data_IF_979365378550
#
_entry.id   IF_979365378550
#
_cell.length_a   1.000
_cell.length_b   1.000
_cell.length_c   1.000
_cell.angle_alpha   90.00
_cell.angle_beta   90.00
_cell.angle_gamma   90.00
#
_symmetry.space_group_name_H-M   'P 1'
#
loop_
_entity.id
_entity.type
_entity.pdbx_description
1 polymer ?
#
# COMPACT_ATOMS: atom_id res chain seq x y z
N UNK A 1 17.78 -11.37 11.41
CA UNK A 1 19.14 -10.52 12.20
C UNK A 1 19.43 -10.67 13.63
N UNK A 2 20.54 -11.12 13.82
CA UNK A 2 21.24 -11.46 14.53
C UNK A 2 21.98 -10.54 15.50
N UNK A 3 22.07 -9.38 14.94
CA UNK A 3 22.50 -8.09 16.02
C UNK A 3 21.44 -7.51 16.42
N UNK A 4 21.75 -7.32 18.06
CA UNK A 4 21.19 -7.10 18.88
C UNK A 4 20.48 -5.75 19.11
N UNK A 5 21.66 -4.59 17.93
CA UNK A 5 21.07 -3.55 17.70
C UNK A 5 19.76 -3.51 17.34
N UNK A 6 19.60 -4.25 16.25
CA UNK A 6 17.84 -4.61 15.31
C UNK A 6 17.18 -4.88 16.15
N UNK A 7 17.48 -5.76 17.51
CA UNK A 7 16.07 -6.65 18.27
C UNK A 7 15.01 -7.57 17.20
N UNK A 8 16.07 -8.19 16.59
CA UNK A 8 15.11 -9.21 15.51
C UNK A 8 15.02 -8.27 14.31
N UNK A 9 14.61 -6.75 14.15
CA UNK A 9 14.78 -6.31 13.08
C UNK A 9 13.73 -6.35 12.07
N UNK A 10 12.90 -7.64 11.90
CA UNK A 10 11.84 -8.10 11.27
C UNK A 10 10.85 -9.12 11.83
N UNK A 11 9.58 -9.08 11.61
CA UNK A 11 8.72 -9.85 11.93
C UNK A 11 7.63 -10.58 11.32
N UNK A 12 7.14 -11.15 11.44
CA UNK A 12 6.34 -12.79 10.49
C UNK A 12 4.77 -11.66 10.66
N UNK A 13 3.99 -11.62 9.81
CA UNK A 13 2.93 -10.93 9.58
C UNK A 13 2.39 -12.35 9.93
N UNK A 14 0.81 -11.90 10.58
CA UNK A 14 -0.22 -12.59 10.71
C UNK A 14 -1.35 -12.65 9.68
N UNK A 15 -1.33 -14.15 9.19
CA UNK A 15 -2.20 -14.79 8.33
C UNK A 15 -3.70 -15.16 9.56
N UNK A 16 -3.70 -14.87 10.42
CA UNK A 16 -5.07 -15.72 11.35
C UNK A 16 -6.51 -15.06 10.77
N UNK A 17 -6.36 -13.84 10.54
CA UNK A 17 -7.75 -12.79 10.19
C UNK A 17 -7.61 -12.35 8.61
N UNK A 18 -6.71 -13.16 7.87
CA UNK A 18 -6.52 -12.68 6.87
C UNK A 18 -7.39 -12.92 5.46
N UNK A 19 -8.38 -12.28 4.81
CA UNK A 19 -9.30 -12.96 3.87
C UNK A 19 -9.01 -14.00 2.44
N UNK A 20 -7.74 -13.82 2.28
CA UNK A 20 -7.04 -15.11 1.66
C UNK A 20 -6.53 -16.00 2.39
N UNK A 21 -6.93 -16.46 3.68
CA UNK A 21 -5.89 -17.59 4.03
C UNK A 21 -7.22 -18.70 3.87
N UNK A 22 -6.85 -19.94 3.16
CA UNK A 22 -6.95 -21.45 3.04
C UNK A 22 -7.44 -21.43 4.69
N UNK A 23 -8.90 -22.13 4.78
CA UNK A 23 -9.14 -21.90 6.32
C UNK A 23 -9.11 -24.01 6.73
N UNK A 24 -8.70 -24.59 5.47
CA UNK A 24 -8.00 -25.67 5.71
C UNK A 24 -6.14 -25.63 6.10
N UNK A 25 -6.07 -24.80 6.17
CA UNK A 25 -4.25 -24.74 6.17
C UNK A 25 -4.52 -24.41 7.96
N UNK A 26 -3.08 -26.02 8.46
CA UNK A 26 -2.84 -25.30 9.56
C UNK A 26 -2.16 -23.70 10.25
N UNK A 27 -2.21 -22.84 10.89
CA UNK A 27 -1.76 -22.24 11.31
C UNK A 27 -0.39 -21.43 11.05
N UNK A 28 0.68 -22.62 11.44
CA UNK A 28 2.12 -22.74 11.23
C UNK A 28 2.64 -22.83 9.80
N UNK A 29 1.37 -23.47 9.04
CA UNK A 29 1.78 -23.76 7.27
C UNK A 29 1.50 -22.34 6.74
N UNK A 30 1.12 -21.79 7.33
CA UNK A 30 1.00 -20.09 6.60
C UNK A 30 2.31 -19.35 6.62
N UNK A 31 2.52 -19.43 5.17
CA UNK A 31 4.03 -18.32 4.97
C UNK A 31 3.48 -17.49 4.37
N UNK A 32 3.02 -15.98 5.74
CA UNK A 32 2.71 -15.25 5.04
C UNK A 32 4.78 -14.18 5.40
N UNK A 33 4.45 -13.10 4.79
CA UNK A 33 5.42 -12.32 4.38
C UNK A 33 5.79 -11.71 5.47
N UNK A 34 7.34 -11.48 5.50
CA UNK A 34 7.78 -10.76 6.97
C UNK A 34 7.67 -8.78 6.74
N UNK A 35 7.63 -8.53 7.51
CA UNK A 35 7.77 -7.15 8.05
C UNK A 35 9.39 -6.39 8.26
N UNK A 36 9.90 -5.31 8.28
CA UNK A 36 10.65 -5.04 9.11
C UNK A 36 10.52 -3.85 9.78
N UNK A 37 10.32 -4.02 11.09
CA UNK A 37 10.10 -3.08 11.99
C UNK A 37 10.74 -1.83 12.07
N UNK A 38 9.90 -0.88 11.19
CA UNK A 38 10.36 0.42 10.72
C UNK A 38 9.94 0.94 11.91
N UNK A 39 8.93 0.83 12.98
CA UNK A 39 9.01 2.01 14.60
C UNK A 39 10.32 1.60 15.06
N UNK A 40 11.70 0.32 15.01
CA UNK A 40 12.51 0.57 15.68
C UNK A 40 13.67 1.60 14.88
N UNK A 41 13.86 2.50 15.57
CA UNK A 41 15.09 3.02 15.18
C UNK A 41 15.92 2.61 14.23
N UNK A 42 16.99 2.11 14.74
CA UNK A 42 18.10 1.49 14.50
C UNK A 42 17.54 1.04 12.83
N UNK A 43 16.35 0.04 12.54
CA UNK A 43 16.24 -0.48 11.56
C UNK A 43 15.63 0.25 10.50
N UNK A 44 14.70 1.56 10.88
CA UNK A 44 14.60 2.45 10.15
C UNK A 44 15.70 3.24 9.51
N UNK A 45 16.83 3.62 10.38
CA UNK A 45 18.00 4.19 9.88
C UNK A 45 18.86 3.23 8.95
N UNK A 46 18.55 2.43 9.24
CA UNK A 46 19.37 1.40 7.82
C UNK A 46 18.54 1.59 6.42
N UNK A 47 17.23 1.27 6.45
CA UNK A 47 16.30 1.33 5.52
C UNK A 47 16.69 2.49 4.83
N UNK A 48 16.67 3.56 5.66
CA UNK A 48 16.66 5.35 5.15
C UNK A 48 18.38 5.71 4.43
N UNK A 49 19.24 4.82 4.78
CA UNK A 49 20.43 4.85 4.15
C UNK A 49 20.46 4.03 2.52
N UNK A 50 19.76 3.48 2.78
CA UNK A 50 19.72 2.53 1.63
C UNK A 50 18.71 3.05 0.65
N UNK A 51 17.70 3.80 0.85
CA UNK A 51 16.84 4.80 0.09
C UNK A 51 17.81 5.88 -0.04
N UNK A 52 18.43 6.36 0.96
CA UNK A 52 19.56 7.69 0.16
C UNK A 52 20.36 7.03 -1.11
N UNK A 53 20.44 6.06 -0.86
CA UNK A 53 22.17 5.57 -1.82
C UNK A 53 21.07 5.32 -2.97
N UNK A 54 19.82 4.81 -2.98
CA UNK A 54 18.93 4.13 -4.51
C UNK A 54 18.75 5.64 -5.14
N UNK A 55 19.05 6.63 -4.15
CA UNK A 55 18.51 8.31 -4.81
C UNK A 55 19.77 8.61 -5.68
N UNK A 56 20.56 8.30 -4.83
CA UNK A 56 22.30 8.74 -5.67
C UNK A 56 22.70 8.16 -7.11
N UNK A 57 22.09 6.58 -6.91
CA UNK A 57 22.25 5.96 -8.05
C UNK A 57 21.17 6.36 -9.10
N UNK A 58 19.80 6.05 -8.91
CA UNK A 58 18.08 6.07 -10.08
C UNK A 58 18.02 7.40 -9.89
N UNK A 59 18.16 8.46 -9.31
CA UNK A 59 17.33 9.93 -9.39
C UNK A 59 17.35 10.14 -10.84
N UNK A 60 16.26 10.69 -11.30
CA UNK A 60 16.58 11.17 -12.80
C UNK A 60 16.65 9.96 -13.97
N UNK A 61 17.03 8.74 -13.72
CA UNK A 61 17.20 7.97 -14.09
C UNK A 61 16.17 6.79 -14.74
N UNK A 62 14.96 6.78 -13.40
CA UNK A 62 13.78 5.81 -13.06
C UNK A 62 12.26 7.03 -13.70
N UNK A 63 11.68 7.14 -13.80
CA UNK A 63 10.17 7.62 -13.70
C UNK A 63 9.89 7.79 -12.91
N UNK A 64 10.05 6.95 -11.32
CA UNK A 64 9.32 7.22 -10.04
C UNK A 64 10.16 5.74 -9.31
N UNK A 65 10.02 6.09 -7.97
CA UNK A 65 10.00 4.73 -6.61
C UNK A 65 9.11 4.79 -5.52
N UNK A 66 8.47 3.44 -5.85
CA UNK A 66 7.36 3.48 -4.92
C UNK A 66 8.11 2.28 -3.90
N UNK A 67 7.20 3.04 -2.35
CA UNK A 67 7.77 1.84 -1.12
C UNK A 67 6.46 0.82 -1.26
N UNK A 68 6.96 -0.46 -0.33
CA UNK A 68 6.07 -1.31 0.24
C UNK A 68 4.70 -0.57 0.86
N UNK A 69 3.38 -0.89 0.79
CA UNK A 69 2.29 -0.16 1.13
C UNK A 69 2.00 -0.19 2.52
N UNK A 70 1.20 0.88 3.01
CA UNK A 70 1.03 1.24 4.53
C UNK A 70 0.78 0.11 5.36
N UNK A 71 -0.04 -0.80 4.96
CA UNK A 71 -0.74 -2.06 5.59
C UNK A 71 0.15 -2.95 6.48
N UNK A 72 -0.29 -3.09 7.52
CA UNK A 72 0.84 -4.13 8.47
C UNK A 72 -0.14 -5.04 9.06
N UNK A 73 -0.30 -6.21 9.06
CA UNK A 73 -0.85 -7.02 9.66
C UNK A 73 -0.50 -7.98 10.86
N UNK A 74 0.09 -7.39 12.02
CA UNK A 74 0.34 -7.53 13.15
C UNK A 74 -0.32 -7.80 14.71
N UNK A 75 0.10 -8.56 15.02
CA UNK A 75 -0.43 -9.18 16.45
C UNK A 75 -1.74 -10.09 16.87
N UNK A 76 -2.51 -10.13 17.54
CA UNK A 76 -4.06 -10.74 16.86
C UNK A 76 -4.73 -10.38 17.36
N UNK A 77 -6.07 -10.19 16.84
CA UNK A 77 -6.89 -9.99 16.76
C UNK A 77 -8.12 -10.64 17.60
N UNK A 78 -8.89 -9.90 18.26
CA UNK A 78 -9.26 -10.56 19.78
C UNK A 78 -10.81 -10.57 19.34
N UNK A 79 -11.50 -11.41 19.73
CA UNK A 79 -13.38 -11.56 19.42
C UNK A 79 -13.94 -10.53 19.65
N UNK A 80 -13.27 -9.50 20.53
CA UNK A 80 -14.32 -7.98 20.31
C UNK A 80 -13.74 -7.04 19.07
N UNK A 81 -13.03 -7.44 18.25
CA UNK A 81 -12.32 -6.81 16.73
C UNK A 81 -11.51 -5.78 17.53
N UNK A 82 -11.09 -6.04 18.41
CA UNK A 82 -9.90 -5.14 18.73
C UNK A 82 -8.68 -6.18 18.70
N UNK A 83 -7.16 -5.69 18.31
CA UNK A 83 -5.99 -6.48 18.29
C UNK A 83 -4.96 -5.97 19.28
N UNK A 84 -4.43 -7.28 19.81
CA UNK A 84 -3.39 -7.18 20.60
C UNK A 84 -1.77 -7.24 19.61
N UNK A 85 -1.18 -6.10 19.94
CA UNK A 85 -0.04 -5.85 18.87
C UNK A 85 1.08 -6.31 20.06
N UNK A 86 2.36 -6.76 19.45
CA UNK A 86 3.58 -6.73 20.04
C UNK A 86 3.86 -5.43 20.68
N UNK A 87 4.93 -6.21 22.27
CA UNK A 87 4.79 -5.20 23.26
C UNK A 87 5.92 -3.94 22.57
N UNK A 88 6.42 -3.73 21.45
CA UNK A 88 7.84 -2.96 21.22
C UNK A 88 6.44 -2.03 19.92
N UNK A 89 5.18 -2.22 20.24
CA UNK A 89 4.58 -1.43 18.56
C UNK A 89 3.83 -0.60 19.18
N UNK A 90 3.22 0.63 18.49
CA UNK A 90 2.20 1.01 18.72
C UNK A 90 1.92 1.54 17.47
N UNK A 91 0.49 1.37 17.18
CA UNK A 91 0.18 2.50 15.73
C UNK A 91 0.84 3.59 15.13
N UNK A 92 0.63 3.92 16.66
CA UNK A 92 1.50 5.78 16.41
C UNK A 92 2.77 5.55 16.18
N UNK A 93 3.69 4.79 16.90
CA UNK A 93 4.92 4.60 16.25
C UNK A 93 5.41 4.36 15.16
N UNK A 94 4.71 3.24 14.65
CA UNK A 94 4.50 3.21 12.79
C UNK A 94 4.27 4.18 12.15
N UNK A 95 3.07 4.97 12.33
CA UNK A 95 2.94 6.10 11.59
C UNK A 95 4.01 7.23 11.75
N UNK A 96 4.33 7.63 12.44
CA UNK A 96 5.38 8.45 12.94
C UNK A 96 7.17 7.94 12.16
N UNK A 97 6.94 6.33 11.64
CA UNK A 97 8.08 6.02 10.81
C UNK A 97 7.67 5.92 9.80
N UNK A 98 6.70 5.70 8.71
CA UNK A 98 6.39 5.94 7.62
C UNK A 98 6.51 7.47 7.35
N UNK A 99 6.04 8.07 7.94
CA UNK A 99 6.00 10.14 7.58
C UNK A 99 7.48 9.94 7.47
N UNK A 100 8.51 9.37 8.90
CA UNK A 100 9.89 9.65 8.41
C UNK A 100 10.47 8.93 7.43
N UNK A 101 10.36 8.23 6.41
CA UNK A 101 10.45 7.21 5.53
C UNK A 101 10.26 8.15 3.81
N UNK A 102 8.74 8.54 4.40
CA UNK A 102 8.18 9.54 3.45
C UNK A 102 9.44 10.84 2.89
N UNK A 103 9.81 11.34 4.26
CA UNK A 103 10.49 12.43 3.87
C UNK A 103 12.13 11.96 3.40
N UNK A 104 12.41 10.92 3.76
CA UNK A 104 13.56 10.64 2.93
C UNK A 104 13.39 10.67 1.67
N UNK A 105 12.42 9.52 1.16
CA UNK A 105 11.94 9.23 0.39
C UNK A 105 12.43 10.44 -1.01
N UNK A 106 11.28 11.38 -0.53
CA UNK A 106 11.36 12.86 -1.42
C UNK A 106 12.50 13.72 -0.98
N UNK A 107 13.36 13.59 0.20
CA UNK A 107 14.73 14.00 -0.12
C UNK A 107 15.77 13.27 -0.67
N UNK A 108 15.51 12.01 -1.22
CA UNK A 108 16.62 11.42 -2.21
C UNK A 108 16.44 11.17 -3.67
N UNK A 109 14.62 11.22 -3.93
CA UNK A 109 14.63 11.64 -5.22
C UNK A 109 13.79 12.90 -5.35
N UNK A 110 14.39 13.81 -6.29
CA UNK A 110 14.07 15.39 -6.50
C UNK A 110 13.71 15.29 -7.85
N UNK A 111 14.37 14.43 -8.64
CA UNK A 111 13.91 14.29 -10.07
C UNK A 111 12.85 13.30 -10.67
N UNK A 112 13.13 11.99 -10.04
CA UNK A 112 12.02 10.80 -10.72
C UNK A 112 10.80 11.27 -9.29
N UNK A 113 9.79 10.66 -9.88
CA UNK A 113 8.64 10.74 -8.98
C UNK A 113 8.50 9.77 -7.24
N UNK A 114 8.62 10.37 -6.29
CA UNK A 114 8.35 9.32 -4.77
C UNK A 114 7.33 8.94 -4.81
N UNK A 115 7.03 8.28 -4.46
CA UNK A 115 5.21 7.25 -4.12
C UNK A 115 5.45 6.96 -3.08
N UNK A 116 4.06 6.71 -2.41
CA UNK A 116 4.12 6.23 -0.86
C UNK A 116 2.44 5.36 -1.13
N UNK A 117 2.71 3.77 -1.43
CA UNK A 117 1.51 3.16 -1.02
C UNK A 117 0.78 3.64 0.58
N UNK A 118 -0.43 4.20 0.11
CA UNK A 118 -1.26 4.53 1.24
C UNK A 118 -2.92 4.07 0.97
N UNK A 119 -3.30 2.58 1.74
CA UNK A 119 -4.09 1.53 1.76
C UNK A 119 -5.29 1.97 3.15
N UNK A 120 -4.45 0.83 3.97
CA UNK A 120 -4.86 0.88 5.41
C UNK A 120 -3.82 1.50 5.93
N UNK A 121 -4.35 1.87 7.22
CA UNK A 121 -3.42 1.70 8.14
C UNK A 121 -3.82 0.58 10.10
N UNK A 122 -2.57 0.26 10.46
CA UNK A 122 -2.68 -0.44 11.96
C UNK A 122 -3.15 0.56 13.12
N UNK A 123 -4.48 0.29 13.56
CA UNK A 123 -5.26 1.05 14.49
C UNK A 123 -5.73 2.37 14.23
N UNK A 124 -6.48 2.23 13.21
CA UNK A 124 -7.36 3.17 12.68
C UNK A 124 -8.35 2.57 11.65
N UNK A 125 -9.67 2.80 11.81
CA UNK A 125 -10.45 2.21 10.86
C UNK A 125 -11.47 3.14 10.34
N UNK A 126 -11.47 3.97 9.34
CA UNK A 126 -12.55 5.13 9.07
C UNK A 126 -13.96 4.69 8.33
N UNK A 127 -14.86 5.00 8.74
CA UNK A 127 -15.31 6.30 9.62
C UNK A 127 -15.26 6.40 10.99
N UNK A 128 -15.12 4.92 11.73
CA UNK A 128 -15.48 4.85 13.03
C UNK A 128 -14.62 5.16 13.58
N UNK A 129 -13.33 4.75 13.81
CA UNK A 129 -12.16 5.11 14.59
C UNK A 129 -11.19 6.00 14.09
N UNK A 130 -11.69 7.08 13.80
CA UNK A 130 -10.28 8.20 12.88
C UNK A 130 -9.51 8.86 13.71
N UNK A 131 -8.23 8.30 13.73
CA UNK A 131 -7.28 8.81 14.50
C UNK A 131 -6.44 9.83 14.24
N UNK A 132 -7.17 10.09 13.07
CA UNK A 132 -6.07 11.19 11.82
C UNK A 132 -4.93 10.89 11.10
N UNK A 133 -4.71 9.26 11.63
CA UNK A 133 -3.01 8.54 10.78
C UNK A 133 -3.08 8.77 9.21
N UNK A 134 -4.41 7.95 8.79
CA UNK A 134 -4.23 8.14 7.00
C UNK A 134 -4.56 9.79 6.78
N UNK A 135 -5.25 10.27 7.11
CA UNK A 135 -5.43 11.78 6.90
C UNK A 135 -4.35 12.66 6.87
N UNK A 136 -3.26 12.13 7.90
CA UNK A 136 -1.89 12.87 8.80
C UNK A 136 -1.19 12.18 7.01
N UNK A 137 -1.26 11.14 6.78
CA UNK A 137 0.21 10.35 5.69
C UNK A 137 -0.07 11.35 4.03
N UNK A 138 -1.50 11.31 3.66
CA UNK A 138 -1.94 12.59 2.60
C UNK A 138 -1.69 13.74 3.07
N UNK A 139 -1.69 14.43 3.81
CA UNK A 139 -1.24 15.39 3.83
C UNK A 139 0.34 15.98 4.15
N UNK A 140 1.10 14.81 4.45
CA UNK A 140 2.51 14.25 4.62
C UNK A 140 2.72 14.72 3.00
N UNK A 141 2.04 13.72 2.11
CA UNK A 141 2.54 13.15 0.71
C UNK A 141 2.39 14.64 0.14
N UNK A 142 0.84 15.60 0.23
CA UNK A 142 0.83 16.60 -0.29
C UNK A 142 1.88 17.85 -0.35
N UNK A 143 2.59 18.10 0.85
CA UNK A 143 3.62 18.68 1.81
C UNK A 143 4.94 18.47 0.89
N UNK A 144 5.14 17.21 0.81
CA UNK A 144 6.35 16.37 0.21
C UNK A 144 6.35 16.58 -1.88
N UNK A 145 5.33 17.19 -2.14
CA UNK A 145 4.78 16.85 -3.37
C UNK A 145 4.96 15.23 -3.82
N UNK A 146 4.94 14.75 -3.04
CA UNK A 146 5.18 13.25 -3.73
C UNK A 146 3.77 12.83 -4.23
N UNK A 147 3.69 11.66 -4.83
CA UNK A 147 3.15 10.88 -5.42
C UNK A 147 2.22 9.80 -4.16
N UNK A 148 0.65 9.52 -4.65
CA UNK A 148 -0.05 8.38 -3.68
C UNK A 148 -0.14 7.62 -4.64
N UNK A 149 -0.38 5.91 -3.60
CA UNK A 149 -0.51 4.87 -4.42
C UNK A 149 -1.72 4.22 -3.62
N UNK A 150 -1.66 2.64 -4.11
CA UNK A 150 -2.23 1.25 -3.59
C UNK A 150 -1.88 0.71 -4.08
N UNK A 151 -2.36 -0.56 -3.69
CA UNK A 151 -1.63 -2.01 -4.33
C UNK A 151 -3.21 -2.78 -5.10
N UNK A 152 -4.08 -2.01 -4.13
CA UNK A 152 -5.70 -2.55 -4.56
C UNK A 152 -6.62 -1.57 -5.63
N UNK A 153 -6.20 -1.60 -6.71
CA UNK A 153 -7.27 -0.82 -7.62
C UNK A 153 -8.48 -1.87 -7.83
N UNK A 154 -9.65 -1.80 -6.84
CA UNK A 154 -10.86 -2.37 -7.12
C UNK A 154 -11.82 -1.51 -6.80
N UNK A 155 -12.30 -1.65 -8.01
CA UNK A 155 -14.04 -0.63 -8.08
C UNK A 155 -14.99 -0.68 -6.98
N UNK A 156 -15.16 -0.12 -5.89
CA UNK A 156 -16.61 0.18 -5.13
C UNK A 156 -16.49 -0.50 -4.00
N UNK A 157 -15.10 -1.72 -4.11
CA UNK A 157 -14.68 -2.27 -2.43
C UNK A 157 -15.12 -1.42 -1.45
N UNK A 158 -16.26 -1.93 -0.75
CA UNK A 158 -16.74 -0.77 0.71
C UNK A 158 -15.58 -0.68 1.31
N UNK A 159 -14.75 -1.31 1.81
CA UNK A 159 -13.66 -1.08 2.49
C UNK A 159 -12.35 0.05 2.00
N UNK A 160 -12.23 0.50 0.84
CA UNK A 160 -11.29 1.07 0.31
C UNK A 160 -12.31 2.32 0.21
N UNK A 161 -13.52 2.14 -0.32
CA UNK A 161 -14.23 3.41 -0.73
C UNK A 161 -14.12 4.15 0.48
N UNK A 162 -14.25 3.67 1.82
CA UNK A 162 -14.53 4.11 3.42
C UNK A 162 -12.49 4.64 3.85
N UNK A 163 -11.74 3.94 3.20
CA UNK A 163 -10.75 4.43 3.34
C UNK A 163 -9.97 5.12 2.16
N UNK A 164 -8.76 4.77 1.41
CA UNK A 164 -7.63 5.24 1.08
C UNK A 164 -8.59 6.02 0.01
N UNK A 165 -9.47 5.67 -1.03
CA UNK A 165 -9.93 6.34 -2.16
C UNK A 165 -10.80 7.96 -1.87
N UNK A 166 -11.14 7.84 -0.68
CA UNK A 166 -11.74 9.48 -0.08
C UNK A 166 -10.80 10.65 -0.41
N UNK A 167 -9.59 10.05 -0.15
CA UNK A 167 -8.46 10.74 0.06
C UNK A 167 -7.75 11.19 -1.46
N UNK A 168 -8.20 9.91 -2.51
CA UNK A 168 -7.62 10.38 -3.28
C UNK A 168 -7.92 10.89 -4.73
N UNK A 169 -9.68 10.91 -4.35
CA UNK A 169 -10.60 12.17 -5.30
C UNK A 169 -10.65 13.55 -4.58
N UNK A 170 -9.89 13.46 -3.05
CA UNK A 170 -9.45 14.88 -2.91
C UNK A 170 -8.17 15.01 -2.82
N UNK A 171 -7.15 14.61 -3.31
CA UNK A 171 -5.60 14.89 -3.28
C UNK A 171 -5.78 15.61 -4.74
N UNK A 172 -4.74 16.79 -4.61
CA UNK A 172 -4.37 17.71 -5.45
C UNK A 172 -4.28 17.08 -6.93
N UNK A 173 -4.85 17.61 -8.03
CA UNK A 173 -4.58 16.78 -9.52
C UNK A 173 -3.26 17.22 -10.12
N UNK A 174 -2.16 18.19 -9.74
CA UNK A 174 -1.29 18.32 -10.33
C UNK A 174 0.35 17.09 -9.49
N UNK A 175 -0.44 16.37 -9.22
CA UNK A 175 0.54 15.41 -8.03
C UNK A 175 0.05 14.21 -8.26
N UNK A 176 1.18 13.49 -8.59
CA UNK A 176 1.07 11.85 -9.29
C UNK A 176 -0.02 10.76 -8.43
N UNK A 177 -0.66 10.26 -8.41
CA UNK A 177 -1.35 9.24 -8.51
C UNK A 177 -1.40 7.77 -9.22
N UNK A 178 -1.34 6.88 -8.53
CA UNK A 178 -0.78 5.54 -9.01
C UNK A 178 -1.56 4.15 -7.83
N UNK A 179 -1.91 3.29 -8.77
CA UNK A 179 -2.49 1.93 -8.46
C UNK A 179 -2.55 0.71 -9.07
N UNK A 180 -1.97 -0.08 -8.30
CA UNK A 180 -1.81 -1.52 -9.06
C UNK A 180 -2.88 -2.95 -8.97
N UNK A 181 -2.97 -3.20 -10.17
CA UNK A 181 -4.00 -4.39 -9.82
C UNK A 181 -3.41 -5.35 -9.48
N UNK A 182 -3.71 -6.43 -8.70
CA UNK A 182 -2.88 -7.44 -8.42
C UNK A 182 -4.12 -8.91 -8.39
N UNK A 183 -3.63 -9.93 -8.19
CA UNK A 183 -3.83 -11.00 -8.25
C UNK A 183 -5.38 -11.57 -7.67
N UNK A 184 -5.67 -10.70 -6.70
CA UNK A 184 -6.93 -10.34 -6.18
C UNK A 184 -8.13 -9.66 -6.82
N UNK A 185 -7.31 -8.59 -7.01
CA UNK A 185 -8.54 -7.35 -7.64
C UNK A 185 -9.21 -7.99 -8.83
N UNK A 186 -8.62 -8.81 -9.40
CA UNK A 186 -9.29 -9.31 -11.25
C UNK A 186 -9.88 -10.19 -10.55
N UNK A 187 -10.54 -10.88 -9.90
CA UNK A 187 -11.81 -11.81 -9.03
C UNK A 187 -12.87 -10.79 -8.12
N UNK A 188 -12.76 -9.66 -8.23
CA UNK A 188 -13.25 -9.11 -7.53
C UNK A 188 -15.01 -8.57 -8.22
N UNK A 189 -15.99 -9.33 -7.56
CA UNK A 189 -17.37 -8.58 -7.84
C UNK A 189 -17.63 -7.45 -7.29
N UNK A 190 -17.60 -6.25 -8.46
CA UNK A 190 -18.18 -5.58 -8.31
C UNK A 190 -19.40 -5.04 -7.74
N UNK A 191 -19.71 -4.41 -6.46
CA UNK A 191 -20.56 -4.06 -5.70
C UNK A 191 -21.95 -3.37 -5.98
N UNK A 192 -21.85 -2.56 -7.04
CA UNK A 192 -23.10 -1.87 -7.75
C UNK A 192 -23.06 -2.71 -9.21
N UNK A 193 -22.70 -3.46 -9.66
CA UNK A 193 -23.31 -4.34 -10.76
C UNK A 193 -23.31 -5.94 -10.40
N UNK A 194 -23.09 -6.50 -9.37
CA UNK A 194 -23.04 -7.66 -8.89
C UNK A 194 -21.99 -8.60 -9.64
N UNK A 195 -21.26 -8.07 -10.77
CA UNK A 195 -20.42 -9.03 -11.75
C UNK A 195 -18.94 -8.57 -11.41
N UNK A 196 -18.37 -9.39 -11.91
CA UNK A 196 -16.88 -9.25 -12.09
C UNK A 196 -16.25 -8.50 -12.54
N UNK A 197 -14.77 -7.30 -11.87
CA UNK A 197 -15.02 -6.49 -13.03
C UNK A 197 -13.57 -6.93 -13.88
N UNK A 198 -14.34 -5.61 -15.04
CA UNK A 198 -13.47 -5.84 -16.52
C UNK A 198 -11.91 -5.00 -16.31
N UNK A 199 -11.65 -4.56 -17.77
CA UNK A 199 -10.59 -4.30 -17.48
C UNK A 199 -11.20 -2.45 -17.58
N UNK A 200 -12.12 -2.83 -18.82
CA UNK A 200 -12.94 -1.11 -19.09
C UNK A 200 -13.13 -0.64 -17.98
N UNK A 201 -14.14 -1.62 -16.72
CA UNK A 201 -14.58 -1.20 -15.35
C UNK A 201 -13.42 -0.76 -14.38
N UNK A 202 -12.20 -1.18 -14.50
CA UNK A 202 -11.08 -0.92 -13.64
C UNK A 202 -10.38 0.63 -14.22
N UNK A 203 -10.59 0.50 -15.78
CA UNK A 203 -9.71 1.95 -16.53
C UNK A 203 -10.91 2.87 -16.26
N UNK A 204 -11.87 2.73 -16.61
CA UNK A 204 -13.29 4.09 -16.42
C UNK A 204 -12.90 4.59 -14.90
N UNK A 205 -13.33 3.71 -13.65
CA UNK A 205 -13.02 3.92 -12.34
C UNK A 205 -11.80 4.59 -12.09
N UNK A 206 -10.44 4.02 -12.17
CA UNK A 206 -9.35 5.14 -12.43
C UNK A 206 -9.01 6.09 -13.19
N UNK A 207 -10.07 6.02 -14.05
CA UNK A 207 -9.85 7.91 -15.04
C UNK A 207 -10.92 8.99 -14.08
N UNK A 208 -11.99 8.20 -14.05
CA UNK A 208 -13.36 9.07 -14.10
C UNK A 208 -13.64 9.35 -12.40
N UNK A 209 -13.24 8.34 -11.17
CA UNK A 209 -13.44 8.20 -9.76
C UNK A 209 -12.14 8.72 -9.62
N UNK A 210 -11.02 8.22 -9.08
CA UNK A 210 -9.56 8.60 -9.01
C UNK A 210 -8.70 9.15 -9.53
N UNK A 211 -8.70 9.19 -10.65
CA UNK A 211 -8.03 10.48 -11.65
C UNK A 211 -6.66 9.86 -11.33
N UNK A 212 -6.36 8.81 -11.50
CA UNK A 212 -4.70 8.10 -11.92
C UNK A 212 -4.50 8.40 -13.51
N UNK A 213 -3.04 8.55 -13.02
CA UNK A 213 -1.60 8.89 -13.55
C UNK A 213 -1.07 7.24 -14.30
N UNK A 214 -0.91 6.74 -13.23
CA UNK A 214 -0.44 5.05 -13.47
C UNK A 214 -1.33 3.92 -13.04
N UNK A 215 -1.31 2.74 -13.78
CA UNK A 215 -1.63 1.23 -13.05
C UNK A 215 -0.39 0.64 -13.02
N UNK A 216 -0.65 -0.25 -12.18
CA UNK A 216 0.60 -1.35 -12.16
C UNK A 216 -0.33 -2.49 -12.14
N UNK A 217 -0.11 -3.03 -13.61
CA UNK A 217 -0.87 -4.55 -13.73
C UNK A 217 -0.11 -5.49 -13.46
N UNK A 218 -0.52 -6.73 -12.56
CA UNK A 218 0.32 -7.72 -12.80
C UNK A 218 0.15 -8.70 -13.73
N UNK A 219 1.32 -9.31 -14.30
CA UNK A 219 1.29 -10.25 -15.41
C UNK A 219 0.26 -11.80 -15.21
N UNK A 220 -0.85 -11.47 -14.27
CA UNK A 220 -1.02 -13.00 -14.40
C UNK A 220 -1.97 -13.36 -15.16
N UNK A 221 -1.78 -14.30 -16.03
CA UNK A 221 -1.97 -15.00 -17.07
C UNK A 221 -3.32 -16.09 -17.09
N UNK A 222 -4.10 -16.59 -17.89
CA UNK A 222 -3.98 -15.68 -18.86
C UNK A 222 -4.90 -14.23 -19.29
N UNK A 223 -5.44 -13.91 -17.98
CA UNK A 223 -6.26 -12.41 -18.11
C UNK A 223 -5.41 -11.21 -18.56
N UNK A 224 -3.96 -11.22 -18.12
CA UNK A 224 -3.13 -10.22 -18.73
C UNK A 224 -3.15 -9.97 -20.31
N UNK A 225 -2.79 -11.32 -20.37
CA UNK A 225 -2.46 -11.02 -22.36
C UNK A 225 -4.10 -10.95 -23.12
N UNK A 226 -4.51 -11.80 -22.35
CA UNK A 226 -6.43 -12.06 -23.17
C UNK A 226 -7.35 -10.73 -23.06
N UNK A 227 -7.09 -10.20 -21.83
CA UNK A 227 -8.06 -9.21 -21.52
C UNK A 227 -7.23 -7.58 -21.52
N UNK A 228 -6.13 -7.55 -20.43
CA UNK A 228 -5.23 -6.10 -20.49
C UNK A 228 -4.58 -5.72 -21.93
N UNK A 229 -4.02 -6.54 -22.71
CA UNK A 229 -3.26 -6.24 -23.56
C UNK A 229 -4.02 -5.55 -24.47
N UNK A 230 -5.13 -6.63 -24.76
CA UNK A 230 -5.97 -5.87 -25.80
C UNK A 230 -6.65 -4.97 -25.65
N UNK A 231 -6.98 -4.47 -24.82
CA UNK A 231 -7.91 -3.17 -24.25
C UNK A 231 -6.88 -1.56 -24.10
N UNK A 232 -5.38 -2.17 -23.95
CA UNK A 232 -4.58 -0.78 -23.53
C UNK A 232 -4.11 -0.60 -25.34
N UNK A 233 -4.49 0.88 -25.32
CA UNK A 233 -3.92 1.83 -26.43
C UNK A 233 -2.79 1.41 -26.78
N UNK A 234 -2.32 0.73 -28.11
CA UNK A 234 -1.24 0.45 -28.42
C UNK A 234 -0.66 -1.09 -29.08
N UNK A 235 -1.71 -2.08 -29.07
CA UNK A 235 -1.49 -2.82 -30.45
C UNK A 235 -3.17 -3.27 -30.87
N UNK A 236 -2.57 -2.04 -32.56
CA UNK A 236 -3.30 -2.03 -33.35
C UNK A 236 -2.00 -2.29 -34.46
#
# INVERSE_FOLDING_TARGET
MQDPLYKGGVLKQSMLTAPERDPNKPPAADEYGWSAKMWEQPVRKRYQKLVQQLGREFDGKIAGINFSESSIDIGIENADGSTTFPVDFTPKAYIDAVRENMQVLAGAFKKSIPMVYLNFVPGEWLPWDDKNYMRSLFAQAEKLKMGIGGPDLMPYRKSHMAQSYGFFKTFPSTLVKGMAVQEGNLRQINPKTGKKNTVADILDFAQHYLGLNYIFWVEDEPYFSDEVLRQLPGKN
#
